data_IF_150731405703
#
_entry.id   IF_150731405703
#
_cell.length_a   1.000
_cell.length_b   1.000
_cell.length_c   1.000
_cell.angle_alpha   90.00
_cell.angle_beta   90.00
_cell.angle_gamma   90.00
#
_symmetry.space_group_name_H-M   'P 1'
#
loop_
_entity.id
_entity.type
_entity.pdbx_description
1 polymer ?
#
# COMPACT_ATOMS: atom_id res chain seq x y z
N UNK A 1 11.73 -4.96 2.30
CA UNK A 1 11.58 -4.82 1.70
C UNK A 1 12.10 -2.93 1.55
N UNK A 2 12.51 -2.17 0.17
CA UNK A 2 12.92 -1.12 0.95
C UNK A 2 12.07 0.11 -0.61
N UNK A 3 11.74 1.13 -0.04
CA UNK A 3 11.43 2.27 -1.31
C UNK A 3 12.00 3.33 -0.85
N UNK A 4 12.48 3.99 -2.06
CA UNK A 4 13.20 5.31 -2.23
C UNK A 4 14.63 5.42 -1.92
N UNK A 5 15.13 6.53 -2.38
CA UNK A 5 16.81 6.94 -2.08
C UNK A 5 17.03 6.90 -0.98
N UNK A 6 16.30 6.67 0.22
CA UNK A 6 16.98 6.26 1.69
C UNK A 6 17.38 4.85 2.02
N UNK A 7 18.29 4.60 2.68
CA UNK A 7 18.30 2.84 2.98
C UNK A 7 17.06 2.73 4.30
N UNK A 8 16.00 2.91 4.09
CA UNK A 8 14.77 2.55 4.92
C UNK A 8 14.23 1.19 4.77
N UNK A 9 14.15 0.36 5.20
CA UNK A 9 13.66 -1.47 5.15
C UNK A 9 13.01 -1.60 6.15
N UNK A 10 11.59 -2.96 5.71
CA UNK A 10 11.06 -3.32 6.80
C UNK A 10 11.35 -5.21 6.43
N UNK A 11 10.97 -5.28 7.62
CA UNK A 11 10.84 -7.38 7.18
C UNK A 11 9.94 -7.25 7.10
N UNK A 12 8.67 -8.15 6.34
CA UNK A 12 7.87 -8.90 6.51
C UNK A 12 8.04 -10.18 6.87
N UNK A 13 6.76 -10.46 8.40
CA UNK A 13 7.64 -12.24 8.68
C UNK A 13 6.45 -12.99 7.88
N UNK A 14 6.72 -13.64 6.61
CA UNK A 14 6.19 -14.31 5.96
C UNK A 14 6.91 -15.51 5.50
N UNK A 15 6.13 -16.42 6.15
CA UNK A 15 6.72 -17.88 5.23
C UNK A 15 6.34 -18.27 4.07
N UNK A 16 6.77 -18.70 2.84
CA UNK A 16 6.00 -19.38 1.69
C UNK A 16 6.71 -20.19 0.77
N UNK A 17 6.72 -20.60 -0.17
CA UNK A 17 7.58 -21.07 -1.22
C UNK A 17 8.69 -20.09 -2.11
N UNK A 18 7.92 -19.04 -2.48
CA UNK A 18 8.48 -17.98 -3.02
C UNK A 18 7.41 -16.94 -3.23
N UNK A 19 8.37 -15.15 -3.33
CA UNK A 19 7.42 -14.38 -3.25
C UNK A 19 5.91 -14.59 -4.13
N UNK A 20 6.57 -15.20 -5.59
CA UNK A 20 5.40 -15.87 -6.51
C UNK A 20 4.14 -16.19 -6.08
N UNK A 21 4.53 -17.37 -4.88
CA UNK A 21 2.98 -18.07 -4.88
C UNK A 21 2.06 -16.67 -3.45
N UNK A 22 3.21 -15.99 -3.23
CA UNK A 22 2.58 -15.09 -2.05
C UNK A 22 1.05 -13.59 -3.13
N UNK A 23 1.78 -13.61 -4.06
CA UNK A 23 1.30 -12.46 -4.75
C UNK A 23 0.33 -12.92 -6.53
N UNK A 24 0.70 -14.12 -6.27
CA UNK A 24 0.16 -14.30 -7.98
C UNK A 24 -1.17 -15.17 -8.28
N UNK A 25 -2.34 -15.53 -7.16
CA UNK A 25 -3.56 -16.25 -6.94
C UNK A 25 -4.31 -14.95 -6.96
N UNK A 26 -3.66 -13.39 -6.43
CA UNK A 26 -4.40 -12.35 -6.42
C UNK A 26 -5.14 -12.35 -4.70
N UNK A 27 -5.10 -13.56 -3.82
CA UNK A 27 -5.43 -13.43 -2.51
C UNK A 27 -5.11 -12.81 -1.63
N UNK A 28 -6.14 -11.86 -1.40
CA UNK A 28 -5.03 -11.16 0.49
C UNK A 28 -4.14 -12.08 1.57
N UNK A 29 -3.23 -11.54 1.59
CA UNK A 29 -2.64 -11.91 2.95
C UNK A 29 -2.14 -11.06 3.94
N UNK A 30 -2.69 -10.98 4.86
CA UNK A 30 -2.61 -10.02 5.74
C UNK A 30 -0.81 -9.85 6.33
N UNK A 31 -0.60 -9.09 6.79
CA UNK A 31 0.30 -8.61 7.64
C UNK A 31 0.38 -7.93 8.71
N UNK A 32 1.40 -7.85 9.63
CA UNK A 32 0.94 -7.19 10.84
C UNK A 32 2.32 -5.98 11.47
N UNK A 33 2.97 -5.25 10.33
CA UNK A 33 3.76 -4.37 10.55
C UNK A 33 3.23 -3.44 11.39
N UNK A 34 2.17 -2.50 10.65
CA UNK A 34 1.66 -1.24 11.22
C UNK A 34 1.80 -0.33 10.20
N UNK A 35 1.29 0.98 10.68
CA UNK A 35 0.82 2.03 9.73
C UNK A 35 2.28 2.56 9.45
N UNK A 36 2.81 2.92 10.95
CA UNK A 36 4.36 3.63 10.84
C UNK A 36 5.40 3.54 10.23
N UNK A 37 5.31 2.12 10.30
CA UNK A 37 6.10 0.98 9.37
C UNK A 37 6.37 1.27 7.88
N UNK A 38 4.97 1.23 7.68
CA UNK A 38 5.05 1.16 6.08
C UNK A 38 5.23 2.65 5.71
N UNK A 39 4.54 4.18 6.60
CA UNK A 39 5.07 5.44 6.30
C UNK A 39 6.97 5.45 6.46
N UNK A 40 7.09 4.65 7.30
CA UNK A 40 8.66 5.12 7.77
C UNK A 40 9.38 4.25 6.02
N UNK A 41 8.78 4.02 5.50
CA UNK A 41 9.67 3.12 3.85
C UNK A 41 9.63 4.75 2.95
N UNK A 42 8.60 5.80 2.98
CA UNK A 42 8.62 6.46 2.32
C UNK A 42 9.30 7.75 2.95
N UNK A 43 9.42 8.37 4.33
CA UNK A 43 9.76 8.98 5.56
C UNK A 43 8.90 10.40 5.88
N UNK A 44 9.66 11.07 5.91
CA UNK A 44 8.62 12.83 6.65
C UNK A 44 7.69 13.12 5.52
N UNK A 45 7.41 12.45 4.06
CA UNK A 45 6.67 12.59 3.26
C UNK A 45 5.85 11.82 3.15
N UNK A 46 5.57 10.99 3.74
CA UNK A 46 4.74 10.05 4.04
C UNK A 46 3.06 10.64 4.60
N UNK A 47 1.93 10.13 3.67
CA UNK A 47 0.80 10.57 3.90
C UNK A 47 -0.63 9.48 3.77
N UNK A 48 -1.19 9.11 4.75
CA UNK A 48 -2.20 8.31 4.40
C UNK A 48 -3.32 8.45 5.23
N UNK A 49 -4.68 8.43 4.63
CA UNK A 49 -5.66 8.59 5.67
C UNK A 49 -5.75 7.48 6.70
N UNK A 50 -6.72 8.23 7.89
CA UNK A 50 -6.54 7.09 9.31
C UNK A 50 -6.73 5.82 9.41
N UNK A 51 -7.73 5.70 8.66
CA UNK A 51 -8.62 4.01 9.33
C UNK A 51 -8.26 3.09 7.61
N UNK A 52 -9.00 1.72 7.58
CA UNK A 52 -8.71 0.41 7.09
C UNK A 52 -7.38 0.09 7.36
N UNK A 53 -6.56 0.66 7.29
CA UNK A 53 -4.77 -0.18 7.43
C UNK A 53 -4.75 -1.67 7.45
N UNK A 54 -5.22 -1.42 6.00
CA UNK A 54 -5.14 -3.05 5.47
C UNK A 54 -4.21 -3.37 4.87
N UNK A 55 -3.18 -4.11 5.30
CA UNK A 55 -1.62 -4.28 4.38
C UNK A 55 -1.33 -5.49 4.58
N UNK A 56 -0.84 -5.73 3.79
CA UNK A 56 0.27 -7.04 3.41
C UNK A 56 0.51 -7.77 1.81
N UNK A 57 -0.14 -8.52 1.52
CA UNK A 57 0.12 -9.28 0.28
C UNK A 57 -1.57 -9.20 -0.73
N UNK A 58 -1.47 -8.80 -2.02
CA UNK A 58 -2.22 -8.51 -2.95
C UNK A 58 -3.56 -8.21 -1.79
N UNK A 59 -3.38 -6.34 -1.20
CA UNK A 59 -4.35 -5.72 -0.44
C UNK A 59 -5.17 -4.97 -1.64
N UNK A 60 -6.44 -5.26 -1.84
CA UNK A 60 -7.42 -4.88 -2.29
C UNK A 60 -8.69 -4.50 -1.67
N UNK A 61 -9.44 -3.90 -2.62
CA UNK A 61 -11.12 -3.71 -2.20
C UNK A 61 -11.86 -4.74 -2.70
N UNK A 62 -13.11 -4.69 -1.83
CA UNK A 62 -13.41 -6.23 -2.04
C UNK A 62 -14.21 -6.82 -3.55
N UNK A 63 -14.38 -8.08 -3.71
CA UNK A 63 -14.54 -8.62 -5.22
C UNK A 63 -15.47 -7.93 -5.82
N UNK A 64 -16.67 -7.59 -5.10
CA UNK A 64 -18.24 -7.39 -5.31
C UNK A 64 -18.77 -6.50 -5.62
N UNK A 65 -17.64 -5.18 -6.44
CA UNK A 65 -18.36 -4.35 -7.18
C UNK A 65 -17.53 -4.18 -8.42
N UNK A 66 -17.75 -4.56 -9.61
CA UNK A 66 -17.12 -4.75 -11.04
C UNK A 66 -17.35 -3.38 -11.74
N UNK A 67 -17.42 -2.23 -11.37
CA UNK A 67 -17.51 -0.84 -11.80
C UNK A 67 -16.54 0.01 -11.58
N UNK A 68 -15.95 -0.46 -10.16
CA UNK A 68 -14.78 0.33 -9.70
C UNK A 68 -13.36 0.47 -10.11
N UNK A 69 -12.43 1.36 -10.64
CA UNK A 69 -11.20 0.95 -10.45
C UNK A 69 -10.54 0.26 -9.23
N UNK A 70 -10.25 -0.79 -9.21
CA UNK A 70 -9.64 -1.31 -8.02
C UNK A 70 -8.35 -0.71 -7.32
N UNK A 71 -8.86 0.22 -6.05
CA UNK A 71 -7.42 0.72 -5.28
C UNK A 71 -6.94 -0.95 -4.95
N UNK A 72 -5.19 -0.63 -5.05
CA UNK A 72 -4.87 -1.94 -4.65
C UNK A 72 -3.38 -1.66 -4.60
N UNK A 73 -2.61 -2.70 -3.63
CA UNK A 73 -0.85 -3.33 -3.83
C UNK A 73 -1.08 -4.07 -3.30
N UNK A 74 0.27 -5.08 -4.48
CA UNK A 74 0.29 -6.03 -4.28
C UNK A 74 1.24 -6.44 -3.00
N UNK A 75 1.99 -5.55 -2.80
CA UNK A 75 2.49 -5.71 -1.34
C UNK A 75 2.36 -3.99 -0.64
N UNK A 76 1.90 -3.79 0.36
CA UNK A 76 1.65 -2.55 1.04
C UNK A 76 0.57 -2.20 1.96
N UNK A 77 0.11 -1.20 2.04
CA UNK A 77 -0.89 -0.69 2.83
C UNK A 77 -2.10 0.18 2.34
N UNK A 78 -2.95 -0.23 2.64
CA UNK A 78 -4.29 1.01 2.20
C UNK A 78 -5.04 1.34 3.42
N UNK A 79 -5.08 3.23 2.91
CA UNK A 79 -5.86 3.77 4.16
C UNK A 79 -7.24 4.11 3.56
N UNK A 80 -8.22 4.66 4.68
CA UNK A 80 -9.40 5.31 4.08
C UNK A 80 -9.67 6.11 5.35
N UNK A 81 -10.59 7.21 5.04
CA UNK A 81 -11.14 8.33 5.95
C UNK A 81 -11.89 7.79 6.62
N UNK A 82 -13.14 6.19 6.38
CA UNK A 82 -13.78 5.59 6.97
C UNK A 82 -13.42 4.43 7.62
N UNK A 83 -13.97 4.25 8.82
CA UNK A 83 -13.57 2.61 9.32
C UNK A 83 -13.61 1.79 8.75
N UNK A 84 -13.61 1.90 7.18
CA UNK A 84 -13.69 0.41 6.75
C UNK A 84 -12.73 0.71 5.22
N UNK A 85 -12.58 -0.54 4.51
CA UNK A 85 -11.72 -0.72 3.45
C UNK A 85 -12.69 -0.82 2.22
N UNK A 86 -13.59 0.24 2.14
CA UNK A 86 -14.18 0.35 0.92
C UNK A 86 -14.32 0.86 -0.22
N UNK A 87 -13.50 2.38 -0.52
CA UNK A 87 -13.11 3.63 -0.68
C UNK A 87 -11.90 4.01 -0.33
N UNK A 88 -11.30 3.50 -0.11
CA UNK A 88 -9.50 3.90 -0.30
C UNK A 88 -9.11 4.48 -0.78
N UNK A 89 -8.52 5.74 -0.17
CA UNK A 89 -8.15 6.89 -1.23
C UNK A 89 -6.35 7.19 -1.06
N UNK A 90 -5.93 6.04 -0.31
CA UNK A 90 -3.99 6.41 0.21
C UNK A 90 -3.66 4.99 0.05
N UNK A 91 -2.75 4.86 -0.60
CA UNK A 91 -1.69 4.02 -0.24
C UNK A 91 -0.13 4.19 -0.45
N UNK A 92 0.07 3.08 0.18
CA UNK A 92 1.91 2.87 0.26
C UNK A 92 2.26 1.29 -0.25
N UNK A 93 3.16 1.54 -1.31
CA UNK A 93 3.95 -0.47 -1.51
C UNK A 93 4.18 -0.78 -3.06
N UNK A 94 4.14 -1.55 -2.98
CA UNK A 94 4.43 -2.06 -4.91
C UNK A 94 3.61 -2.27 -5.46
N UNK A 95 3.30 -2.25 -6.58
CA UNK A 95 2.04 -2.53 -7.23
C UNK A 95 1.00 -2.14 -7.01
N UNK A 96 0.76 -0.93 -6.55
CA UNK A 96 0.19 -0.34 -6.62
C UNK A 96 -0.39 0.33 -7.94
N UNK A 97 -1.73 0.71 -7.78
CA UNK A 97 -2.99 1.25 -8.91
C UNK A 97 -4.39 1.47 -8.40
N UNK A 98 -5.00 1.95 -9.26
CA UNK A 98 -6.43 2.54 -8.96
C UNK A 98 -6.66 3.88 -8.55
N UNK A 99 -7.39 4.51 -8.59
CA UNK A 99 -7.76 6.20 -8.12
C UNK A 99 -6.82 6.20 -6.89
N UNK A 100 -6.52 7.76 -6.53
CA UNK A 100 -6.41 8.61 -7.52
C UNK A 100 -5.91 9.13 -8.91
N UNK A 101 -4.57 8.29 -8.92
CA UNK A 101 -3.50 8.19 -10.13
C UNK A 101 -2.77 6.83 -10.02
N UNK A 102 -3.65 6.23 -11.17
CA UNK A 102 -3.36 4.66 -11.68
C UNK A 102 -1.36 5.03 -12.54
N UNK A 103 -0.74 5.72 -12.20
CA UNK A 103 0.39 6.61 -12.94
C UNK A 103 1.53 5.79 -11.54
N UNK A 104 1.01 5.79 -10.27
CA UNK A 104 1.61 5.55 -9.39
C UNK A 104 1.73 3.88 -9.49
N UNK A 105 3.20 3.20 -9.57
CA UNK A 105 3.28 1.75 -9.31
C UNK A 105 4.08 0.91 -8.48
N UNK A 106 4.81 2.11 -7.41
CA UNK A 106 5.68 2.45 -6.45
C UNK A 106 5.99 3.27 -5.70
N UNK A 107 5.36 3.39 -4.65
CA UNK A 107 5.28 4.79 -3.75
C UNK A 107 4.60 5.23 -2.92
N UNK A 108 3.87 6.29 -2.86
CA UNK A 108 2.86 6.84 -1.84
C UNK A 108 1.65 7.43 -2.78
N UNK A 109 0.81 7.13 -2.81
CA UNK A 109 -0.68 7.91 -3.43
C UNK A 109 -1.34 8.48 -2.46
N UNK A 110 -1.97 9.51 -2.09
CA UNK A 110 -2.78 10.00 -1.12
C UNK A 110 -3.76 11.77 -1.57
N UNK A 111 -4.69 11.85 -1.17
CA UNK A 111 -5.41 12.66 -1.41
C UNK A 111 -6.00 13.45 0.09
N UNK A 112 -5.71 15.09 -0.10
CA UNK A 112 -6.07 15.31 1.31
C UNK A 112 -7.07 15.77 1.74
N UNK A 113 -7.69 15.99 0.52
CA UNK A 113 -9.49 16.53 0.95
C UNK A 113 -10.38 15.59 1.42
N UNK A 114 -9.98 13.92 1.60
CA UNK A 114 -10.53 12.87 2.44
C UNK A 114 -9.45 12.77 3.48
N UNK A 115 -8.44 13.46 4.34
CA UNK A 115 -7.87 13.21 5.79
C UNK A 115 -7.22 12.76 5.87
N UNK A 116 -6.16 12.74 4.67
CA UNK A 116 -4.90 12.30 4.94
C UNK A 116 -4.11 13.17 5.78
N UNK A 117 -3.11 12.40 6.47
CA UNK A 117 -2.64 12.90 7.57
C UNK A 117 -1.42 13.96 7.20
N UNK A 118 -0.66 13.91 5.66
CA UNK A 118 0.22 15.07 5.73
C UNK A 118 -0.54 15.41 3.98
N UNK A 119 -1.49 15.48 4.24
CA UNK A 119 -1.90 16.16 2.47
C UNK A 119 -1.60 15.36 1.52
N UNK A 120 -2.03 16.05 0.37
CA UNK A 120 -1.70 15.16 -0.61
C UNK A 120 -0.19 14.67 -1.25
N UNK A 121 -0.37 13.43 -1.68
CA UNK A 121 1.36 12.98 -2.03
C UNK A 121 0.71 12.08 -3.49
N UNK A 122 1.74 12.57 -4.13
CA UNK A 122 1.92 11.27 -5.53
C UNK A 122 3.45 11.39 -5.26
N UNK A 123 3.70 10.41 -4.50
CA UNK A 123 5.24 10.11 -4.53
C UNK A 123 5.39 8.72 -5.34
N UNK A 124 6.14 9.33 -6.65
CA UNK A 124 6.52 8.01 -6.97
C UNK A 124 8.69 7.23 -6.40
N UNK A 125 7.78 6.24 -6.17
CA UNK A 125 10.00 5.81 -5.64
C UNK A 125 10.44 4.41 -6.55
N UNK A 126 11.21 4.37 -6.20
CA UNK A 126 12.29 2.88 -6.39
C UNK A 126 12.15 2.10 -5.90
N UNK A 127 11.64 0.76 -5.33
CA UNK A 127 12.43 -0.03 -4.19
C UNK A 127 12.57 -1.53 -4.96
N UNK A 128 13.06 -2.22 -3.63
CA UNK A 128 13.64 -3.61 -3.83
C UNK A 128 13.32 -4.77 -2.71
N UNK A 129 12.49 -5.44 -3.39
CA UNK A 129 12.08 -6.77 -2.49
C UNK A 129 13.36 -7.82 -2.40
N UNK A 130 13.63 -8.32 -1.23
CA UNK A 130 14.85 -9.28 -0.93
C UNK A 130 13.86 -10.12 0.12
N UNK A 131 14.24 -11.68 -0.77
CA UNK A 131 13.83 -12.83 -0.09
C UNK A 131 14.50 -13.69 0.52
N UNK A 132 14.49 -14.52 1.71
CA UNK A 132 15.54 -14.86 2.42
C UNK A 132 15.14 -16.27 2.71
#
# INVERSE_FOLDING_TARGET
MRIGHQEKFVVLSKQASSLHSLISDGLYRPTSLGRNKWKSLIGSEASLQPYCNQEGFNTKWSLSHPVYVLRAARIGILGNEQNDCITCDTRIGFGTGGDPDDTNTCGNEALSENGADNGDKHIKAMGYIFVQ
#
